data_IF_662865284466
#
_entry.id   IF_662865284466
#
_cell.length_a   1.000
_cell.length_b   1.000
_cell.length_c   1.000
_cell.angle_alpha   90.00
_cell.angle_beta   90.00
_cell.angle_gamma   90.00
#
_symmetry.space_group_name_H-M   'P 1'
#
loop_
_entity.id
_entity.type
_entity.pdbx_description
1 polymer ?
#
# COMPACT_ATOMS: atom_id res chain seq x y z
N UNK A 1 -8.79 30.75 41.21
CA UNK A 1 -7.52 31.70 41.18
C UNK A 1 -6.41 32.05 40.23
N UNK A 2 -5.55 31.97 39.58
CA UNK A 2 -4.97 31.88 38.95
C UNK A 2 -3.88 32.67 39.60
N UNK A 3 -2.74 31.44 40.01
CA UNK A 3 -1.57 32.06 40.72
C UNK A 3 -0.61 32.90 39.42
N UNK A 4 0.11 34.50 40.59
CA UNK A 4 0.37 34.63 39.64
C UNK A 4 1.74 34.45 39.65
N UNK A 5 2.39 33.92 37.96
CA UNK A 5 3.75 33.31 37.58
C UNK A 5 4.94 34.50 37.76
N UNK A 6 5.63 34.01 38.77
CA UNK A 6 7.35 34.69 38.73
C UNK A 6 8.13 34.40 37.97
N UNK A 7 8.70 35.00 37.16
CA UNK A 7 9.93 34.81 36.70
C UNK A 7 11.16 35.22 37.14
N UNK A 8 11.90 34.61 36.42
CA UNK A 8 13.48 35.45 37.14
C UNK A 8 14.42 35.68 38.02
N UNK A 9 13.38 34.40 39.51
CA UNK A 9 13.75 34.25 40.97
C UNK A 9 14.65 32.90 40.85
N UNK A 10 14.81 32.53 42.10
CA UNK A 10 15.59 31.29 42.15
C UNK A 10 14.35 30.03 42.58
N UNK A 11 14.25 28.98 42.77
CA UNK A 11 13.07 28.87 42.70
C UNK A 11 13.58 27.90 44.82
N UNK A 12 12.28 28.01 45.69
CA UNK A 12 12.45 27.43 46.72
C UNK A 12 12.26 26.45 47.22
N UNK A 13 12.53 25.63 48.26
CA UNK A 13 11.86 24.45 48.31
C UNK A 13 10.40 23.84 48.39
N UNK A 14 10.58 23.00 47.33
CA UNK A 14 9.19 22.42 47.35
C UNK A 14 8.64 23.89 45.90
N UNK A 15 9.49 24.09 44.95
CA UNK A 15 9.38 25.12 44.15
C UNK A 15 10.51 24.42 42.53
N UNK A 16 9.74 24.38 41.78
CA UNK A 16 10.58 24.21 40.65
C UNK A 16 10.35 25.08 39.41
N UNK A 17 11.10 25.02 38.39
CA UNK A 17 10.44 25.85 36.96
C UNK A 17 9.39 25.46 35.82
N UNK A 18 8.31 25.88 35.50
CA UNK A 18 7.33 25.05 34.24
C UNK A 18 7.84 25.12 33.64
N UNK A 19 8.77 24.31 33.25
CA UNK A 19 10.11 23.60 31.97
C UNK A 19 9.42 22.45 31.64
N UNK A 20 8.69 22.20 30.46
CA UNK A 20 8.46 20.99 29.99
C UNK A 20 9.88 20.30 28.74
N UNK A 21 10.30 21.10 28.04
CA UNK A 21 10.80 21.35 27.05
C UNK A 21 12.16 20.15 27.42
N UNK A 22 12.28 19.41 28.34
CA UNK A 22 13.29 18.42 28.27
C UNK A 22 12.12 16.67 28.22
N UNK A 23 11.15 16.96 28.05
CA UNK A 23 10.38 16.20 27.14
C UNK A 23 9.32 16.16 25.92
N UNK A 24 9.58 17.66 25.31
CA UNK A 24 8.57 17.35 24.66
C UNK A 24 10.32 17.89 23.18
N UNK A 25 10.72 17.95 23.06
CA UNK A 25 12.30 18.51 22.14
C UNK A 25 13.54 18.27 22.51
N UNK A 26 14.44 18.14 21.80
CA UNK A 26 15.71 18.15 21.88
C UNK A 26 17.04 19.17 21.35
N UNK A 27 17.22 19.91 21.31
CA UNK A 27 18.10 20.69 20.99
C UNK A 27 19.52 20.01 20.43
N UNK A 28 20.18 20.16 18.83
CA UNK A 28 21.39 19.46 18.62
C UNK A 28 22.20 20.68 17.77
N UNK A 29 23.31 20.78 18.69
CA UNK A 29 24.11 21.91 17.76
C UNK A 29 24.97 20.97 16.97
N UNK A 30 25.23 22.71 16.42
CA UNK A 30 26.35 22.15 14.98
C UNK A 30 27.62 21.31 14.90
N UNK A 31 28.06 20.85 16.67
CA UNK A 31 29.27 20.23 16.45
C UNK A 31 28.44 19.09 16.98
N UNK A 32 27.55 18.58 17.01
CA UNK A 32 26.64 17.65 17.39
C UNK A 32 26.61 17.22 19.14
N UNK A 33 26.62 18.65 19.79
CA UNK A 33 26.01 18.58 21.09
C UNK A 33 25.12 18.43 21.30
N UNK A 34 24.65 17.98 22.11
CA UNK A 34 22.42 17.65 22.96
C UNK A 34 22.44 18.30 24.19
N UNK A 35 21.65 19.32 24.03
CA UNK A 35 20.86 19.79 25.02
C UNK A 35 19.10 19.68 25.17
N UNK A 36 18.89 19.67 26.29
CA UNK A 36 17.30 19.69 26.95
C UNK A 36 16.41 20.60 26.67
N UNK A 37 17.26 22.10 26.63
CA UNK A 37 16.87 23.42 26.74
C UNK A 37 17.51 24.03 25.99
N UNK A 38 16.97 25.60 25.92
CA UNK A 38 17.47 26.67 25.43
C UNK A 38 18.82 27.07 26.03
N UNK A 39 18.82 26.66 27.35
CA UNK A 39 20.06 26.84 28.13
C UNK A 39 20.27 25.98 29.01
N UNK A 40 20.29 24.60 28.45
CA UNK A 40 20.66 23.33 29.05
C UNK A 40 22.13 23.12 29.22
N UNK A 41 22.39 22.40 30.13
CA UNK A 41 23.94 21.63 29.58
C UNK A 41 23.88 20.77 29.09
N UNK A 42 25.27 20.88 28.16
CA UNK A 42 25.16 19.41 26.66
C UNK A 42 24.84 18.28 27.78
N UNK A 43 24.19 17.09 27.11
CA UNK A 43 23.86 16.13 28.15
C UNK A 43 24.27 15.13 27.25
N UNK A 44 25.20 15.27 26.15
CA UNK A 44 25.87 13.96 25.14
C UNK A 44 26.46 14.70 24.04
N UNK A 45 26.97 13.88 22.83
CA UNK A 45 27.19 14.36 21.80
C UNK A 45 26.78 13.45 20.44
N UNK A 46 26.26 13.59 19.19
CA UNK A 46 25.95 12.62 18.44
C UNK A 46 27.34 11.95 17.99
N UNK A 47 28.41 12.27 18.01
CA UNK A 47 29.82 11.68 17.60
C UNK A 47 30.21 10.71 18.26
N UNK A 48 29.92 10.53 19.50
CA UNK A 48 30.04 9.17 20.71
C UNK A 48 29.37 8.57 20.75
N UNK A 49 27.35 8.93 20.71
CA UNK A 49 26.59 8.04 20.95
C UNK A 49 25.20 8.51 20.35
N UNK A 50 24.40 7.29 20.33
CA UNK A 50 22.97 7.41 19.49
C UNK A 50 22.48 8.84 20.29
N UNK A 51 21.31 9.12 19.78
CA UNK A 51 20.63 10.41 20.46
C UNK A 51 19.63 9.71 21.35
N UNK A 52 19.07 8.31 21.12
CA UNK A 52 18.76 7.15 22.17
C UNK A 52 19.34 7.21 23.31
N UNK A 53 20.54 6.39 23.49
CA UNK A 53 21.14 6.32 23.87
C UNK A 53 21.83 7.46 25.33
N UNK A 54 22.00 8.81 24.42
CA UNK A 54 22.47 10.20 25.26
C UNK A 54 20.87 10.57 25.99
N UNK A 55 19.49 10.72 25.36
CA UNK A 55 18.12 10.56 25.82
C UNK A 55 18.00 9.88 27.02
N UNK A 56 17.78 8.86 27.00
CA UNK A 56 18.22 7.51 28.16
C UNK A 56 19.47 7.70 29.36
N UNK A 57 20.51 8.59 28.96
CA UNK A 57 21.80 8.38 29.50
C UNK A 57 21.40 9.44 31.09
N UNK A 58 22.11 9.12 31.70
CA UNK A 58 22.27 9.72 33.24
C UNK A 58 22.37 11.25 33.30
N UNK A 59 22.93 11.90 32.47
CA UNK A 59 22.91 13.25 32.05
C UNK A 59 21.49 13.99 31.66
N UNK A 60 20.87 13.30 31.31
CA UNK A 60 19.08 13.50 30.60
C UNK A 60 18.75 13.35 31.69
N UNK A 61 18.59 11.92 32.48
CA UNK A 61 17.93 11.66 33.64
C UNK A 61 17.90 12.55 34.65
N UNK A 62 19.47 13.35 35.08
CA UNK A 62 19.74 13.95 36.00
C UNK A 62 18.88 15.75 36.36
N UNK A 63 19.02 15.94 35.04
CA UNK A 63 18.30 16.99 34.23
C UNK A 63 16.46 17.06 34.62
N UNK A 64 15.73 16.48 33.98
CA UNK A 64 14.59 15.37 34.22
C UNK A 64 14.04 15.16 35.41
N UNK A 65 15.05 14.51 36.66
CA UNK A 65 14.88 14.72 37.57
C UNK A 65 14.78 15.81 38.40
N UNK A 66 15.88 16.27 37.83
CA UNK A 66 15.97 17.71 39.05
C UNK A 66 14.91 19.04 38.93
N UNK A 67 13.80 18.81 37.49
CA UNK A 67 12.97 19.72 37.60
C UNK A 67 11.93 18.90 38.53
N UNK A 68 11.88 18.18 38.27
CA UNK A 68 10.59 16.91 39.30
C UNK A 68 10.75 16.93 40.50
N UNK A 69 12.07 16.76 40.76
CA UNK A 69 12.34 16.83 42.59
C UNK A 69 12.62 18.70 43.50
N UNK A 70 12.87 19.36 42.40
CA UNK A 70 13.64 21.01 42.75
C UNK A 70 14.91 20.63 42.73
N UNK A 71 15.56 19.86 42.94
CA UNK A 71 17.17 19.74 42.78
C UNK A 71 18.08 19.83 41.83
N UNK A 72 17.03 21.29 40.78
CA UNK A 72 17.67 21.97 39.48
C UNK A 72 19.37 22.15 39.10
N UNK A 73 19.34 21.69 38.33
CA UNK A 73 21.06 22.05 37.28
C UNK A 73 21.11 23.44 37.66
N UNK A 74 22.81 24.07 37.50
CA UNK A 74 22.69 25.37 37.84
C UNK A 74 22.38 26.53 36.46
N UNK A 75 21.96 25.71 35.21
CA UNK A 75 21.27 26.27 34.10
C UNK A 75 19.51 26.49 34.54
N UNK A 76 18.85 26.13 34.83
CA UNK A 76 17.78 25.73 35.57
C UNK A 76 17.47 27.09 36.64
N UNK A 77 17.80 26.81 37.61
CA UNK A 77 18.28 27.50 38.61
C UNK A 77 18.18 29.04 38.53
N UNK A 78 18.36 29.54 37.31
CA UNK A 78 18.60 31.00 36.80
C UNK A 78 17.87 31.24 35.46
N UNK A 79 16.96 30.59 35.17
CA UNK A 79 16.42 30.44 33.71
C UNK A 79 15.77 31.85 33.97
N UNK A 80 15.43 32.58 33.05
CA UNK A 80 14.86 33.63 32.84
C UNK A 80 13.45 33.71 32.34
N UNK A 81 12.71 32.01 31.17
CA UNK A 81 12.12 32.09 30.59
C UNK A 81 11.35 31.29 31.34
N UNK A 82 11.41 30.71 31.75
CA UNK A 82 10.61 29.72 32.50
C UNK A 82 9.98 30.27 33.98
N UNK A 83 8.60 30.19 34.62
CA UNK A 83 8.40 30.63 35.76
C UNK A 83 8.82 29.39 36.59
N UNK A 84 8.56 30.56 38.27
CA UNK A 84 8.53 29.35 39.65
C UNK A 84 7.34 29.14 39.88
N UNK A 85 6.94 27.61 40.06
CA UNK A 85 5.87 26.82 39.87
C UNK A 85 5.60 25.93 41.18
N UNK A 86 4.79 25.64 42.06
CA UNK A 86 5.31 24.29 43.04
C UNK A 86 5.45 23.24 42.01
N UNK A 87 6.01 22.35 42.59
CA UNK A 87 6.18 21.28 41.76
C UNK A 87 5.39 20.31 41.85
N UNK A 88 4.35 20.65 42.36
CA UNK A 88 2.69 19.86 41.45
C UNK A 88 2.07 19.92 40.39
N UNK A 89 2.17 21.57 40.18
CA UNK A 89 2.22 21.77 39.48
C UNK A 89 2.83 21.67 37.67
N UNK A 90 3.99 21.58 37.71
CA UNK A 90 5.16 21.11 36.70
C UNK A 90 4.87 19.51 36.58
N UNK A 91 4.62 18.58 37.46
CA UNK A 91 4.67 17.00 37.61
C UNK A 91 2.72 17.40 36.81
N UNK A 92 2.27 17.81 36.97
CA UNK A 92 1.09 18.06 36.18
C UNK A 92 0.68 18.11 34.76
N UNK A 93 2.13 19.43 34.71
CA UNK A 93 2.30 19.70 33.11
C UNK A 93 3.21 18.52 31.74
N UNK A 94 3.51 17.73 32.61
CA UNK A 94 4.45 16.56 32.64
C UNK A 94 4.01 15.64 31.99
N UNK A 95 2.97 15.49 33.31
CA UNK A 95 1.36 14.39 32.79
C UNK A 95 0.99 14.53 31.08
N UNK A 96 0.70 15.79 31.40
CA UNK A 96 -0.76 16.00 30.31
C UNK A 96 0.37 15.87 29.39
N UNK A 97 1.58 16.45 28.93
CA UNK A 97 2.58 16.52 27.22
C UNK A 97 2.65 15.13 27.19
N UNK A 98 3.12 13.84 27.99
CA UNK A 98 3.40 12.87 27.68
C UNK A 98 2.04 12.17 27.43
N UNK A 99 1.22 12.58 28.08
CA UNK A 99 -0.24 11.68 27.63
C UNK A 99 -1.36 12.19 26.50
N UNK A 100 -1.19 13.22 26.23
CA UNK A 100 -1.57 13.74 25.05
C UNK A 100 -1.26 13.11 23.65
N UNK A 101 0.27 13.63 23.80
CA UNK A 101 0.97 12.77 22.48
C UNK A 101 1.36 11.57 22.37
N UNK A 102 0.64 10.82 22.72
CA UNK A 102 0.23 9.43 22.92
C UNK A 102 -1.51 8.87 22.93
N UNK A 103 -2.13 9.66 23.18
CA UNK A 103 -3.28 9.65 22.78
C UNK A 103 -3.91 10.00 21.41
N UNK A 104 -3.21 11.27 20.91
CA UNK A 104 -3.20 11.47 19.54
C UNK A 104 -3.00 10.80 18.52
N UNK A 105 -1.46 9.93 18.64
CA UNK A 105 -1.12 9.15 17.73
C UNK A 105 -1.48 7.72 18.42
N UNK A 106 -2.22 7.26 18.93
CA UNK A 106 -3.48 6.33 19.39
C UNK A 106 -4.41 6.55 18.51
N UNK A 107 -5.10 7.76 18.70
CA UNK A 107 -5.97 7.48 17.51
C UNK A 107 -6.34 8.06 16.13
N UNK A 108 -5.29 8.60 15.85
CA UNK A 108 -4.70 8.41 14.71
C UNK A 108 -4.80 7.06 13.39
N UNK A 109 -3.84 6.08 14.73
CA UNK A 109 -3.71 4.65 14.34
C UNK A 109 -5.21 3.77 14.49
N UNK A 110 -5.59 4.10 15.25
CA UNK A 110 -7.35 3.75 15.54
C UNK A 110 -8.20 3.97 14.09
N UNK A 111 -8.04 5.51 13.91
CA UNK A 111 -9.00 5.60 12.35
C UNK A 111 -7.57 4.93 11.58
N UNK A 112 -6.69 4.78 11.57
CA UNK A 112 -5.80 3.93 9.91
C UNK A 112 -7.14 2.36 10.06
N UNK A 113 -6.50 1.95 10.80
CA UNK A 113 -6.63 0.59 11.24
C UNK A 113 -8.70 0.37 10.99
N UNK A 114 -9.03 1.65 11.10
CA UNK A 114 -10.77 1.17 10.68
C UNK A 114 -11.23 1.30 9.45
N UNK A 115 -9.58 2.51 8.62
CA UNK A 115 -10.32 2.82 7.36
C UNK A 115 -9.57 1.07 6.70
N UNK A 116 -8.55 0.89 6.57
CA UNK A 116 -8.02 -0.47 6.09
C UNK A 116 -8.48 -1.90 6.60
N UNK A 117 -9.73 -1.87 7.51
CA UNK A 117 -10.48 -2.85 7.49
C UNK A 117 -12.06 -2.81 6.34
N UNK A 118 -11.98 -1.29 5.90
CA UNK A 118 -13.50 -0.80 5.68
C UNK A 118 -12.85 -1.35 3.93
N UNK A 119 -11.86 -0.90 3.65
CA UNK A 119 -10.76 -1.51 2.39
C UNK A 119 -10.84 -2.48 1.64
N UNK A 120 -10.22 -3.24 3.00
CA UNK A 120 -9.94 -4.93 2.61
C UNK A 120 -11.24 -5.90 2.74
N UNK A 121 -12.21 -4.72 3.32
CA UNK A 121 -13.90 -6.29 3.26
C UNK A 121 -14.26 -5.86 1.89
N UNK A 122 -14.11 -4.31 1.31
CA UNK A 122 -14.67 -4.12 0.27
C UNK A 122 -13.79 -4.89 -1.00
N UNK A 123 -12.18 -5.35 -0.94
CA UNK A 123 -11.03 -5.80 -2.12
C UNK A 123 -12.06 -7.67 -1.78
N UNK A 124 -12.40 -7.62 -0.28
CA UNK A 124 -13.09 -9.07 -0.58
C UNK A 124 -14.23 -9.60 -1.49
N UNK A 125 -14.97 -8.62 -1.04
CA UNK A 125 -16.29 -8.68 -2.00
C UNK A 125 -15.86 -8.44 -3.32
N UNK A 126 -15.31 -7.66 -3.90
CA UNK A 126 -14.88 -7.36 -5.05
C UNK A 126 -14.22 -8.35 -6.17
N UNK A 127 -13.13 -9.08 -5.24
CA UNK A 127 -12.53 -10.33 -5.29
C UNK A 127 -13.62 -11.50 -5.30
N UNK A 128 -14.36 -11.74 -4.59
CA UNK A 128 -15.32 -12.68 -4.90
C UNK A 128 -16.33 -12.47 -5.67
N UNK A 129 -17.06 -11.71 -6.33
CA UNK A 129 -17.57 -11.24 -7.41
C UNK A 129 -16.67 -11.60 -8.98
N UNK A 130 -15.68 -10.67 -8.60
CA UNK A 130 -14.80 -11.35 -9.85
C UNK A 130 -13.89 -12.82 -10.55
N UNK A 131 -14.05 -14.20 -8.63
CA UNK A 131 -14.11 -15.28 -8.78
C UNK A 131 -15.23 -15.75 -9.56
N UNK A 132 -16.59 -15.10 -9.31
CA UNK A 132 -17.63 -15.84 -9.79
C UNK A 132 -18.03 -15.83 -11.14
N UNK A 133 -17.44 -14.20 -11.89
CA UNK A 133 -17.41 -14.51 -13.56
C UNK A 133 -16.38 -14.82 -14.17
N UNK A 134 -15.68 -15.18 -13.37
CA UNK A 134 -14.38 -16.76 -14.08
C UNK A 134 -15.27 -17.42 -14.08
N UNK A 135 -15.48 -18.04 -13.07
CA UNK A 135 -16.31 -19.31 -13.21
C UNK A 135 -17.10 -19.62 -13.84
N UNK A 136 -18.43 -18.54 -13.87
CA UNK A 136 -19.19 -18.33 -15.56
C UNK A 136 -18.33 -18.64 -16.76
N UNK A 137 -17.16 -17.98 -17.52
CA UNK A 137 -16.62 -17.73 -18.29
C UNK A 137 -16.33 -18.95 -18.47
N UNK A 138 -15.22 -19.51 -17.63
CA UNK A 138 -14.87 -21.20 -17.95
C UNK A 138 -16.03 -21.93 -17.75
N UNK A 139 -17.35 -22.00 -17.19
CA UNK A 139 -18.48 -22.68 -17.62
C UNK A 139 -19.02 -22.69 -18.86
N UNK A 140 -19.19 -21.83 -19.26
CA UNK A 140 -19.67 -21.00 -21.37
C UNK A 140 -18.58 -21.70 -22.20
N UNK A 141 -17.51 -21.43 -21.78
CA UNK A 141 -16.12 -21.39 -22.97
C UNK A 141 -16.37 -23.12 -23.46
N UNK A 142 -17.08 -24.07 -22.73
CA UNK A 142 -16.85 -25.61 -23.22
C UNK A 142 -17.81 -25.59 -24.35
N UNK A 143 -19.02 -24.76 -23.83
CA UNK A 143 -20.12 -24.74 -24.92
C UNK A 143 -20.01 -24.37 -26.36
N UNK A 144 -19.30 -22.89 -26.35
CA UNK A 144 -18.73 -21.96 -27.28
C UNK A 144 -18.25 -22.81 -28.55
N UNK A 145 -17.04 -23.88 -27.59
CA UNK A 145 -15.83 -24.43 -28.29
C UNK A 145 -16.96 -25.73 -29.22
N UNK A 146 -17.71 -26.17 -28.29
CA UNK A 146 -18.28 -27.09 -29.23
C UNK A 146 -19.06 -27.27 -29.82
N UNK A 147 -20.09 -25.47 -29.85
CA UNK A 147 -20.58 -25.46 -31.08
C UNK A 147 -19.99 -25.00 -32.29
N UNK A 148 -18.72 -23.92 -31.88
CA UNK A 148 -18.12 -24.02 -33.18
C UNK A 148 -17.12 -25.33 -34.09
N UNK A 149 -17.21 -25.88 -33.74
CA UNK A 149 -16.66 -27.39 -34.13
C UNK A 149 -17.50 -28.24 -34.66
N UNK A 150 -19.13 -27.96 -34.23
CA UNK A 150 -20.19 -28.59 -34.96
C UNK A 150 -20.44 -27.41 -36.39
N UNK A 151 -20.37 -25.99 -36.08
CA UNK A 151 -20.52 -25.08 -37.40
C UNK A 151 -18.92 -25.65 -38.35
N UNK A 152 -18.23 -25.87 -37.88
CA UNK A 152 -16.25 -26.17 -38.62
C UNK A 152 -17.00 -27.52 -39.62
N UNK A 153 -17.63 -28.53 -38.82
CA UNK A 153 -18.21 -29.72 -39.42
C UNK A 153 -19.35 -29.90 -40.29
N UNK A 154 -19.83 -29.07 -40.07
CA UNK A 154 -21.37 -28.41 -41.16
C UNK A 154 -20.63 -28.24 -42.30
N UNK A 155 -19.92 -27.09 -42.26
CA UNK A 155 -19.23 -26.53 -43.23
C UNK A 155 -18.61 -27.33 -44.00
N UNK A 156 -17.53 -28.25 -43.14
CA UNK A 156 -17.15 -29.16 -44.47
C UNK A 156 -18.40 -30.19 -45.24
N UNK A 157 -18.87 -30.53 -44.37
CA UNK A 157 -20.35 -31.61 -45.27
C UNK A 157 -20.49 -30.68 -46.55
N UNK A 158 -20.82 -29.61 -46.33
CA UNK A 158 -21.10 -28.52 -47.17
C UNK A 158 -20.08 -28.39 -48.17
N UNK A 159 -19.07 -28.07 -48.37
CA UNK A 159 -18.03 -28.20 -48.91
C UNK A 159 -18.33 -29.43 -49.72
N UNK A 160 -18.04 -30.53 -49.26
CA UNK A 160 -18.09 -31.73 -50.12
C UNK A 160 -19.33 -32.10 -51.18
N UNK A 161 -20.16 -31.69 -50.33
CA UNK A 161 -21.68 -31.74 -51.46
C UNK A 161 -21.63 -30.55 -52.28
N UNK A 162 -21.15 -29.47 -52.33
CA UNK A 162 -21.32 -28.93 -53.64
C UNK A 162 -19.86 -29.09 -54.40
N UNK A 163 -18.63 -29.60 -54.14
CA UNK A 163 -18.11 -30.50 -54.99
C UNK A 163 -18.04 -31.68 -55.20
N UNK A 164 -19.14 -32.80 -55.03
CA UNK A 164 -20.02 -33.79 -55.41
C UNK A 164 -21.20 -33.49 -56.65
N UNK A 165 -21.60 -31.96 -56.49
CA UNK A 165 -22.70 -31.61 -57.33
C UNK A 165 -22.09 -31.12 -58.70
N UNK A 166 -20.86 -30.41 -58.81
CA UNK A 166 -19.88 -29.75 -59.53
C UNK A 166 -19.39 -30.62 -60.62
N UNK A 167 -18.88 -31.72 -60.29
CA UNK A 167 -18.72 -33.21 -60.65
C UNK A 167 -19.97 -33.72 -61.42
N UNK A 168 -20.82 -33.40 -60.85
CA UNK A 168 -22.24 -34.05 -61.81
C UNK A 168 -22.72 -33.36 -62.75
N UNK A 169 -22.82 -32.01 -62.66
CA UNK A 169 -22.96 -31.01 -63.38
C UNK A 169 -22.12 -30.87 -64.28
N UNK A 170 -20.71 -30.99 -64.43
CA UNK A 170 -19.79 -30.99 -65.20
C UNK A 170 -20.07 -32.95 -66.38
N UNK A 171 -20.12 -34.02 -65.64
CA UNK A 171 -20.17 -34.42 -66.10
C UNK A 171 -21.59 -34.87 -67.20
N UNK A 172 -22.12 -34.14 -66.43
CA UNK A 172 -23.98 -33.96 -67.16
C UNK A 172 -23.41 -32.71 -68.32
N UNK A 173 -22.71 -31.92 -68.40
CA UNK A 173 -22.27 -30.53 -69.76
C UNK A 173 -21.61 -31.92 -70.83
N UNK A 174 -20.54 -33.07 -70.52
CA UNK A 174 -20.73 -33.43 -71.76
C UNK A 174 -21.31 -34.21 -72.46
N UNK A 175 -22.06 -33.54 -73.79
CA UNK A 175 -23.16 -33.93 -74.61
C UNK A 175 -23.03 -35.37 -75.15
N UNK A 176 -24.58 -35.75 -75.36
CA UNK A 176 -24.51 -36.97 -75.41
C UNK A 176 -24.34 -37.14 -77.52
N UNK A 177 -24.26 -36.21 -78.02
CA UNK A 177 -23.97 -36.10 -79.17
C UNK A 177 -22.22 -35.85 -79.93
N UNK A 178 -21.33 -36.23 -78.87
CA UNK A 178 -19.96 -36.19 -78.94
C UNK A 178 -20.06 -37.93 -79.68
N UNK A 179 -18.70 -38.23 -80.48
CA UNK A 179 -18.41 -39.32 -81.01
C UNK A 179 -17.85 -40.09 -79.94
N UNK A 180 -18.34 -41.61 -80.24
CA UNK A 180 -18.00 -42.66 -79.03
C UNK A 180 -16.51 -42.45 -78.29
N UNK A 181 -15.38 -42.72 -79.48
CA UNK A 181 -14.03 -42.48 -78.65
C UNK A 181 -14.14 -41.54 -77.84
N UNK A 182 -14.40 -39.84 -78.39
CA UNK A 182 -14.48 -38.91 -77.53
C UNK A 182 -15.09 -38.95 -76.16
N UNK A 183 -16.14 -39.76 -76.25
CA UNK A 183 -16.74 -40.07 -74.83
C UNK A 183 -16.16 -41.18 -73.71
N UNK A 184 -15.34 -42.12 -74.70
CA UNK A 184 -14.54 -43.01 -73.78
C UNK A 184 -12.96 -42.41 -73.32
N UNK A 185 -12.69 -41.14 -74.13
CA UNK A 185 -11.44 -40.60 -74.03
C UNK A 185 -11.61 -39.48 -72.66
N UNK A 186 -13.00 -38.61 -72.39
CA UNK A 186 -13.17 -37.94 -71.19
C UNK A 186 -13.78 -38.72 -70.64
N UNK A 187 -13.93 -40.28 -70.35
CA UNK A 187 -14.21 -40.40 -68.96
C UNK A 187 -12.98 -41.60 -68.64
N UNK A 188 -11.54 -41.98 -69.56
CA UNK A 188 -11.01 -42.44 -69.11
C UNK A 188 -9.95 -41.28 -68.23
N UNK A 189 -9.75 -39.97 -68.98
CA UNK A 189 -9.42 -39.01 -68.57
C UNK A 189 -9.96 -38.40 -66.97
N UNK A 190 -11.19 -38.27 -66.73
CA UNK A 190 -11.33 -38.31 -65.39
C UNK A 190 -11.91 -39.14 -64.38
N UNK A 191 -11.10 -40.68 -65.01
CA UNK A 191 -11.14 -41.44 -63.83
C UNK A 191 -9.38 -41.71 -63.76
N UNK A 192 -8.52 -41.02 -64.28
CA UNK A 192 -6.86 -41.28 -63.72
C UNK A 192 -6.99 -39.70 -63.07
N UNK A 193 -7.92 -39.28 -62.91
CA UNK A 193 -7.45 -37.86 -62.17
C UNK A 193 -7.37 -37.00 -62.79
N UNK A 194 -7.79 -36.23 -64.07
CA UNK A 194 -8.43 -35.05 -64.35
C UNK A 194 -6.98 -33.97 -64.63
N UNK A 195 -7.33 -32.88 -64.94
CA UNK A 195 -6.28 -31.91 -64.84
C UNK A 195 -5.91 -30.85 -63.42
N UNK A 196 -4.95 -31.47 -62.71
CA UNK A 196 -4.72 -30.82 -61.42
C UNK A 196 -4.66 -29.51 -61.80
N UNK A 197 -5.48 -28.80 -61.10
CA UNK A 197 -5.74 -27.30 -61.73
C UNK A 197 -4.61 -26.88 -60.16
N UNK A 198 -3.83 -26.00 -60.43
CA UNK A 198 -2.94 -25.07 -59.11
C UNK A 198 -3.74 -23.96 -58.41
#
# INVERSE_FOLDING_TARGET
>A
MSAKLTFCRTPGPGETRLCTDPWSFVYVRANGNVELCCRGEVVGNLGERSLEAILAGPESTRVRRGLLTGELVPGCKTCPRCSVVPLAELRRAVEHELFEAGVDELEALRRQVREHRVVRAELLAEREHLRGHVANLEAERPHLVAHAANLEAERARLLARVATLEREQLVSAVSPRAPRSLREGLRRWFASGGPKLK
#
